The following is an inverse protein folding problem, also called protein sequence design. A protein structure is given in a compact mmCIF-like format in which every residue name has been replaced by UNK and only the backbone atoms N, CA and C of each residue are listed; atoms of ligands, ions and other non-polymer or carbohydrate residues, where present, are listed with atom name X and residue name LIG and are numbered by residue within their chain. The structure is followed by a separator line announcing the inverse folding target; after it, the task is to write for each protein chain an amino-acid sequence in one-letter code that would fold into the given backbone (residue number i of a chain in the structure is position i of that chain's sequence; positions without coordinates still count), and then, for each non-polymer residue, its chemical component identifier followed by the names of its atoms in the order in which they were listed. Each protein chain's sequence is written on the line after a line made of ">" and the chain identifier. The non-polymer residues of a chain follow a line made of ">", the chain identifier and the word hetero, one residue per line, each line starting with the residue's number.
data_IF_164983585879
#
_entry.id   IF_164983585879
#
_cell.length_a   1.000
_cell.length_b   1.000
_cell.length_c   1.000
_cell.angle_alpha   90.00
_cell.angle_beta   90.00
_cell.angle_gamma   90.00
#
_symmetry.space_group_name_H-M   'P 1'
#
loop_
_entity.id
_entity.type
_entity.pdbx_description
1 polymer ?
#
# COMPACT_ATOMS: atom_id res chain seq x y z
N UNK A 1 -59.92 -16.50 20.86
CA UNK A 1 -59.07 -17.61 20.66
C UNK A 1 -58.25 -17.35 19.19
N UNK A 2 -56.74 -16.76 19.73
CA UNK A 2 -55.57 -16.67 18.12
C UNK A 2 -56.42 -16.30 17.27
N UNK A 3 -55.16 -15.09 16.37
CA UNK A 3 -54.08 -14.73 16.63
C UNK A 3 -54.53 -12.77 15.94
N UNK A 4 -54.38 -11.64 16.63
CA UNK A 4 -53.53 -11.02 16.00
C UNK A 4 -52.40 -11.55 16.18
N UNK A 5 -51.08 -11.00 15.08
CA UNK A 5 -50.51 -10.33 15.45
C UNK A 5 -49.22 -10.55 13.93
N UNK A 6 -49.08 -9.32 13.12
CA UNK A 6 -47.29 -9.69 12.76
C UNK A 6 -47.73 -10.19 11.36
N UNK A 7 -47.58 -9.30 10.35
CA UNK A 7 -47.15 -9.57 9.17
C UNK A 7 -45.57 -9.44 9.42
N UNK A 8 -44.74 -10.29 9.29
CA UNK A 8 -43.13 -10.28 9.11
C UNK A 8 -43.23 -9.39 7.55
N UNK A 9 -43.43 -8.47 7.96
CA UNK A 9 -42.22 -7.76 6.74
C UNK A 9 -41.08 -8.33 6.44
N UNK A 10 -41.01 -8.72 5.35
CA UNK A 10 -39.45 -9.70 5.24
C UNK A 10 -38.75 -8.62 4.70
N UNK A 11 -37.87 -7.70 5.59
CA UNK A 11 -36.93 -7.19 5.58
C UNK A 11 -35.53 -7.97 5.11
N UNK A 12 -35.40 -8.30 3.71
CA UNK A 12 -34.23 -8.83 3.56
C UNK A 12 -33.50 -7.81 3.45
N UNK A 13 -32.46 -7.44 4.94
CA UNK A 13 -31.86 -6.27 4.71
C UNK A 13 -30.72 -6.89 4.20
N UNK A 14 -30.23 -6.26 2.73
CA UNK A 14 -29.64 -6.94 1.97
C UNK A 14 -28.13 -5.56 2.89
N UNK A 15 -27.57 -6.45 3.80
CA UNK A 15 -25.82 -5.97 3.90
C UNK A 15 -25.18 -6.31 2.68
N UNK A 16 -24.83 -4.92 2.35
CA UNK A 16 -24.40 -4.37 1.26
C UNK A 16 -22.91 -4.88 2.20
N UNK A 17 -21.84 -5.72 1.55
CA UNK A 17 -20.64 -5.97 2.03
C UNK A 17 -20.00 -5.16 1.19
N UNK A 18 -19.51 -3.93 1.79
CA UNK A 18 -18.60 -3.08 1.35
C UNK A 18 -16.99 -4.08 1.28
N UNK A 19 -16.54 -4.16 0.06
CA UNK A 19 -15.56 -4.77 -0.02
C UNK A 19 -14.62 -3.71 -0.10
N UNK A 20 -14.03 -2.93 1.04
CA UNK A 20 -12.88 -2.27 0.81
C UNK A 20 -11.70 -2.93 0.08
N UNK A 21 -11.19 -2.44 -1.26
CA UNK A 21 -9.84 -2.84 -1.66
C UNK A 21 -9.12 -1.72 -0.27
N UNK A 22 -7.52 -2.87 -0.42
CA UNK A 22 -6.58 -1.95 0.38
C UNK A 22 -6.35 -0.22 -0.40
N UNK A 23 -6.06 0.37 0.70
CA UNK A 23 -5.34 1.87 0.51
C UNK A 23 -4.41 2.55 -0.10
N UNK A 24 -3.30 1.45 -0.43
CA UNK A 24 -2.07 1.24 -0.75
C UNK A 24 -2.16 0.77 -1.97
N UNK A 25 -1.22 1.84 -3.00
CA UNK A 25 -1.06 1.30 -3.98
C UNK A 25 0.42 1.51 -4.80
N UNK A 26 1.26 0.93 -5.43
CA UNK A 26 2.09 1.57 -6.08
C UNK A 26 2.25 3.04 -6.70
N UNK A 27 2.80 3.82 -6.03
CA UNK A 27 2.30 5.43 -6.65
C UNK A 27 2.73 5.63 -7.96
N UNK A 28 3.84 5.05 -7.87
CA UNK A 28 5.40 5.12 -8.90
C UNK A 28 6.21 4.34 -8.96
N UNK A 29 7.33 3.80 -10.00
CA UNK A 29 7.76 2.78 -9.85
C UNK A 29 9.22 3.43 -11.23
N UNK A 30 10.50 2.78 -10.81
CA UNK A 30 11.88 3.58 -11.88
C UNK A 30 12.70 2.02 -11.85
N UNK A 31 12.77 1.64 -13.15
CA UNK A 31 13.81 0.08 -13.14
C UNK A 31 14.66 0.37 -13.85
N UNK A 32 15.22 1.30 -13.53
CA UNK A 32 16.26 2.01 -14.86
C UNK A 32 16.75 3.51 -14.31
N UNK A 33 17.08 3.19 -12.80
CA UNK A 33 17.60 4.78 -11.97
C UNK A 33 18.87 5.13 -12.21
N UNK A 34 19.53 6.44 -12.65
CA UNK A 34 20.46 6.75 -13.04
C UNK A 34 21.02 8.12 -12.90
N UNK A 35 19.51 9.09 -11.01
CA UNK A 35 19.80 9.68 -11.17
C UNK A 35 19.18 10.08 -9.28
N UNK A 36 18.52 8.74 -8.75
CA UNK A 36 18.11 9.37 -7.70
C UNK A 36 19.15 8.45 -6.71
N UNK A 37 20.09 8.48 -5.64
CA UNK A 37 21.14 7.99 -4.95
C UNK A 37 20.40 7.29 -3.62
N UNK A 38 20.71 6.63 -3.13
CA UNK A 38 20.55 5.62 -2.06
C UNK A 38 21.68 6.43 -0.86
N UNK A 39 21.80 5.96 0.24
CA UNK A 39 22.62 6.24 1.33
C UNK A 39 24.13 5.93 1.11
N UNK A 40 24.34 4.78 -0.07
CA UNK A 40 25.85 4.63 -0.15
C UNK A 40 26.32 5.03 -1.48
N UNK A 41 25.05 5.82 -2.38
CA UNK A 41 25.62 6.71 -3.67
C UNK A 41 25.21 5.83 -4.62
N UNK A 42 24.55 4.75 -4.40
CA UNK A 42 24.73 3.98 -5.41
C UNK A 42 22.87 4.04 -6.06
N UNK A 43 22.74 3.99 -7.66
CA UNK A 43 21.19 4.21 -7.79
C UNK A 43 20.03 3.16 -8.34
N UNK A 44 20.00 2.58 -7.36
CA UNK A 44 19.12 1.46 -7.79
C UNK A 44 17.84 1.58 -8.15
N UNK A 45 17.28 0.60 -8.42
CA UNK A 45 15.67 0.54 -8.60
C UNK A 45 14.95 1.03 -7.52
N UNK A 46 13.54 1.77 -8.09
CA UNK A 46 12.73 2.35 -6.91
C UNK A 46 11.67 2.23 -6.79
N UNK A 47 10.17 1.99 -5.88
CA UNK A 47 9.05 2.31 -6.00
C UNK A 47 8.39 2.91 -5.34
N UNK A 48 7.20 3.15 -5.14
CA UNK A 48 6.73 4.07 -4.29
C UNK A 48 5.18 3.45 -4.02
N UNK A 49 4.96 3.64 -2.16
CA UNK A 49 3.81 3.09 -1.93
C UNK A 49 3.32 4.56 -1.26
N UNK A 50 1.85 4.83 -1.63
CA UNK A 50 0.96 5.44 -0.83
C UNK A 50 -0.40 4.91 -0.68
N UNK A 51 -0.46 5.77 0.47
CA UNK A 51 -1.67 5.23 0.99
C UNK A 51 -2.89 6.32 0.90
N UNK A 52 -3.77 5.86 0.12
CA UNK A 52 -4.53 6.82 -0.42
C UNK A 52 -6.08 7.09 0.08
N UNK A 53 -5.98 6.32 1.21
CA UNK A 53 -7.49 5.94 2.33
C UNK A 53 -6.95 6.63 3.42
N UNK A 54 -8.10 6.93 4.14
CA UNK A 54 -8.51 8.21 5.70
C UNK A 54 -8.17 7.73 6.75
N UNK A 55 -7.19 5.95 6.48
CA UNK A 55 -6.66 5.49 8.00
C UNK A 55 -5.22 5.20 7.56
N UNK A 56 -4.32 4.88 8.62
CA UNK A 56 -3.24 4.25 8.95
C UNK A 56 -3.32 2.69 8.39
N UNK A 57 -2.29 2.28 7.47
CA UNK A 57 -2.08 0.93 7.63
C UNK A 57 -0.73 0.77 7.27
N UNK A 58 -0.66 -0.46 8.59
CA UNK A 58 0.63 -1.17 9.06
C UNK A 58 0.81 -2.06 7.57
N UNK A 59 1.80 -2.27 7.19
CA UNK A 59 2.68 -3.05 6.29
C UNK A 59 3.14 -4.66 6.72
N UNK A 60 2.92 -4.51 7.88
CA UNK A 60 3.31 -6.12 8.72
C UNK A 60 2.91 -7.15 8.14
N UNK A 61 4.13 -7.99 7.67
CA UNK A 61 3.26 -9.46 6.90
C UNK A 61 3.56 -8.85 5.57
N UNK A 62 2.93 -7.92 5.44
CA UNK A 62 3.37 -7.69 3.48
C UNK A 62 4.54 -7.94 3.08
N UNK A 63 4.39 -8.79 2.01
CA UNK A 63 5.84 -9.26 0.84
C UNK A 63 5.48 -7.90 -0.63
N UNK A 64 6.74 -7.92 -0.98
CA UNK A 64 7.13 -7.84 -2.55
C UNK A 64 8.04 -8.62 -3.20
N UNK A 65 7.08 -8.86 -4.73
CA UNK A 65 8.00 -9.81 -5.33
C UNK A 65 7.60 -9.14 -7.00
N UNK A 66 8.75 -9.47 -7.43
CA UNK A 66 8.98 -9.47 -9.19
C UNK A 66 8.62 -11.13 -9.67
N UNK A 67 8.26 -12.19 -8.56
CA UNK A 67 8.41 -13.82 -9.05
C UNK A 67 7.11 -14.28 -8.75
N UNK A 68 6.52 -14.85 -9.99
CA UNK A 68 5.29 -15.84 -9.59
C UNK A 68 5.29 -16.83 -8.29
N UNK A 69 6.33 -17.43 -8.56
CA UNK A 69 6.76 -18.24 -7.71
C UNK A 69 7.48 -18.35 -6.26
N UNK A 70 7.43 -16.76 -6.21
CA UNK A 70 8.02 -16.83 -5.24
C UNK A 70 7.09 -14.99 -4.71
N UNK A 71 5.99 -15.01 -4.12
CA UNK A 71 5.80 -14.08 -3.95
C UNK A 71 5.86 -13.21 -2.65
N UNK A 72 6.74 -13.74 -1.62
CA UNK A 72 7.40 -13.78 -0.34
C UNK A 72 9.01 -13.42 -0.42
N UNK A 73 9.76 -13.25 -1.62
CA UNK A 73 10.53 -12.38 -1.77
C UNK A 73 11.54 -11.86 -0.90
N UNK A 74 10.42 -10.77 -0.48
CA UNK A 74 11.38 -9.15 0.64
C UNK A 74 9.50 -9.07 1.20
N UNK A 75 10.41 -9.16 2.59
CA UNK A 75 9.34 -8.53 3.68
C UNK A 75 9.71 -7.37 3.76
N UNK A 76 8.60 -6.37 4.07
CA UNK A 76 8.45 -5.46 4.99
C UNK A 76 8.17 -5.34 6.58
N UNK A 77 9.28 -4.44 6.69
CA UNK A 77 9.76 -4.27 8.17
C UNK A 77 8.29 -3.64 8.85
N UNK A 78 8.33 -3.73 9.74
CA UNK A 78 6.99 -3.17 10.53
C UNK A 78 7.05 -1.40 10.59
N UNK A 79 6.51 -0.91 9.62
CA UNK A 79 6.21 0.19 9.01
C UNK A 79 4.80 0.31 9.11
N UNK A 80 4.16 1.46 9.52
CA UNK A 80 2.58 2.06 9.49
C UNK A 80 2.46 3.12 8.45
N UNK A 81 1.81 3.03 7.05
CA UNK A 81 1.82 4.23 6.13
C UNK A 81 0.64 5.17 7.12
N UNK A 82 1.08 6.82 7.02
CA UNK A 82 -0.69 7.45 7.55
C UNK A 82 -1.41 7.65 6.28
N UNK A 83 -2.54 7.80 6.71
CA UNK A 83 -3.10 8.51 5.43
C UNK A 83 -2.67 9.79 4.74
N UNK A 84 -2.60 9.70 3.07
CA UNK A 84 -2.14 10.59 2.68
C UNK A 84 -0.32 10.76 2.61
N UNK A 85 0.16 9.59 3.05
CA UNK A 85 1.66 9.65 3.17
C UNK A 85 1.51 8.74 2.18
N UNK A 86 3.36 8.64 1.66
CA UNK A 86 4.22 7.91 0.56
C UNK A 86 5.47 6.77 1.22
N UNK A 87 5.51 6.11 1.05
CA UNK A 87 6.70 4.74 1.16
C UNK A 87 7.68 5.11 0.34
N UNK A 88 8.78 5.17 -0.05
CA UNK A 88 9.88 4.86 -0.80
C UNK A 88 10.77 4.05 -0.79
N UNK A 89 10.67 2.95 -1.41
CA UNK A 89 11.60 1.40 -1.39
C UNK A 89 12.56 1.34 -2.41
N UNK A 90 13.75 1.25 -1.73
CA UNK A 90 15.16 0.66 -2.67
C UNK A 90 14.99 -0.84 -3.43
N UNK A 91 14.74 -0.66 -4.26
CA UNK A 91 14.99 -2.50 -4.94
C UNK A 91 16.70 -2.76 -4.91
N UNK A 92 17.17 -2.37 -4.43
CA UNK A 92 18.93 -2.15 -4.03
C UNK A 92 19.69 -3.73 -3.77
N UNK A 93 18.51 -4.67 -3.45
CA UNK A 93 19.32 -6.33 -3.35
C UNK A 93 19.65 -6.11 -1.76
N UNK A 94 19.73 -4.77 -1.07
CA UNK A 94 20.69 -5.26 0.20
C UNK A 94 19.43 -5.79 1.44
N UNK A 95 18.84 -5.91 1.06
CA UNK A 95 18.11 -6.08 2.40
C UNK A 95 17.56 -5.35 3.69
N UNK A 96 17.46 -3.74 3.41
CA UNK A 96 17.02 -2.79 4.36
C UNK A 96 15.94 -3.07 4.96
N UNK A 97 16.04 -3.19 6.22
CA UNK A 97 14.14 -2.64 7.19
C UNK A 97 14.64 -1.24 7.52
N UNK A 98 15.28 -0.19 7.24
CA UNK A 98 15.00 1.08 7.55
C UNK A 98 14.29 1.74 6.32
N UNK A 99 13.37 2.35 6.61
CA UNK A 99 11.59 3.15 5.10
C UNK A 99 12.59 4.26 5.34
N UNK A 100 12.47 5.16 4.22
CA UNK A 100 12.87 6.26 4.22
C UNK A 100 11.38 6.78 4.14
N UNK A 101 10.79 7.87 4.77
CA UNK A 101 9.21 8.51 4.29
C UNK A 101 9.29 9.66 3.87
N UNK A 102 10.47 9.95 3.20
CA UNK A 102 10.35 10.64 2.26
C UNK A 102 10.34 10.78 0.73
N UNK A 103 9.38 11.11 -0.20
CA UNK A 103 9.21 11.14 -1.52
C UNK A 103 10.76 12.46 -1.72
N UNK A 104 11.67 11.50 -1.99
CA UNK A 104 12.91 12.37 -2.64
C UNK A 104 12.81 12.81 -3.92
N UNK A 105 11.80 12.46 -4.41
CA UNK A 105 10.89 12.66 -6.12
C UNK A 105 9.76 12.97 -5.98
N UNK A 106 9.79 14.49 -5.92
CA UNK A 106 8.30 15.62 -6.07
C UNK A 106 8.73 16.05 -7.08
N UNK A 107 8.96 15.42 -7.90
CA UNK A 107 9.32 16.65 -9.43
C UNK A 107 8.97 15.86 -10.44
N UNK A 108 7.28 16.57 -10.33
CA UNK A 108 6.43 15.99 -11.34
C UNK A 108 4.89 15.90 -10.66
N UNK A 109 4.83 16.34 -9.67
CA UNK A 109 3.52 16.35 -9.10
C UNK A 109 2.33 17.12 -9.04
N UNK A 110 3.23 18.36 -9.44
CA UNK A 110 2.42 19.33 -10.28
C UNK A 110 1.22 18.94 -11.18
N UNK A 111 0.39 17.71 -11.32
CA UNK A 111 -0.47 17.98 -12.47
C UNK A 111 -1.40 19.28 -12.11
N UNK A 112 -1.35 19.82 -13.36
CA UNK A 112 -2.16 20.59 -14.16
C UNK A 112 -3.43 20.32 -14.29
#
# INVERSE_FOLDING_TARGET
>A
MIKKFFLISLSFIFFGFFSFAQSVRINEAMSSNSIFMDEDGDTPDWFELFNYGDSPVSLNNWTISDKDDDPTKWKFPDITILPGEYLLVWASDKDRSNASFRTLINRGDEFK
#
